data_IF_014034374090
#
_entry.id   IF_014034374090
#
_cell.length_a   1.000
_cell.length_b   1.000
_cell.length_c   1.000
_cell.angle_alpha   90.00
_cell.angle_beta   90.00
_cell.angle_gamma   90.00
#
_symmetry.space_group_name_H-M   'P 1'
#
loop_
_entity.id
_entity.type
_entity.pdbx_description
1 polymer ?
#
# COMPACT_ATOMS: atom_id res chain seq x y z
N UNK A 1 20.88 7.11 12.88
CA UNK A 1 20.07 6.36 12.28
C UNK A 1 18.55 6.97 11.74
N UNK A 2 17.98 6.68 11.14
CA UNK A 2 16.56 7.25 10.87
C UNK A 2 15.39 6.34 11.99
N UNK A 3 14.63 6.90 12.91
CA UNK A 3 13.97 6.37 13.64
C UNK A 3 12.54 5.81 12.62
N UNK A 4 12.23 5.95 12.07
CA UNK A 4 11.10 5.71 11.25
C UNK A 4 11.74 5.66 9.44
N UNK A 5 10.55 4.48 9.23
CA UNK A 5 11.04 4.29 7.34
C UNK A 5 9.47 4.44 6.77
N UNK A 6 9.66 5.66 5.96
CA UNK A 6 8.10 5.95 5.54
C UNK A 6 8.15 5.52 3.93
N UNK A 7 6.86 4.47 3.50
CA UNK A 7 7.11 3.99 2.00
C UNK A 7 5.64 4.13 1.56
N UNK A 8 5.74 4.48 0.41
CA UNK A 8 4.30 5.29 -0.42
C UNK A 8 4.06 4.00 -1.34
N UNK A 9 2.42 3.65 -1.04
CA UNK A 9 2.43 1.89 -1.65
C UNK A 9 1.41 2.80 -2.42
N UNK A 10 0.64 4.01 -2.09
CA UNK A 10 -0.37 4.94 -3.32
C UNK A 10 -0.72 6.23 -2.96
N UNK A 11 -0.64 6.80 -3.64
CA UNK A 11 -0.52 8.30 -3.72
C UNK A 11 -1.44 9.02 -4.70
N UNK A 12 -2.39 8.55 -4.83
CA UNK A 12 -3.31 8.40 -6.32
C UNK A 12 -4.19 9.40 -5.30
N UNK A 13 -4.92 10.43 -6.08
CA UNK A 13 -6.42 10.68 -5.55
C UNK A 13 -7.83 10.08 -6.37
N UNK A 14 -9.05 10.08 -5.37
CA UNK A 14 -10.14 9.80 -6.44
C UNK A 14 -9.82 8.64 -6.69
N UNK A 15 -9.35 7.97 -7.93
CA UNK A 15 -9.38 6.83 -8.83
C UNK A 15 -7.75 6.15 -9.00
N UNK A 16 -7.46 4.95 -9.32
CA UNK A 16 -6.04 4.57 -9.38
C UNK A 16 -5.97 5.07 -10.65
N UNK A 17 -4.90 5.64 -11.45
CA UNK A 17 -4.39 6.02 -12.14
C UNK A 17 -3.08 5.33 -13.02
N UNK A 18 -3.68 3.82 -13.47
CA UNK A 18 -1.68 3.41 -13.72
C UNK A 18 -1.66 3.83 -15.03
N UNK A 19 -0.19 3.93 -15.07
CA UNK A 19 0.47 4.18 -16.55
C UNK A 19 -0.60 3.53 -17.65
N UNK A 20 -0.46 4.38 -18.98
CA UNK A 20 -1.36 3.62 -20.43
C UNK A 20 -0.31 3.32 -20.92
N UNK A 21 -0.10 2.46 -22.19
CA UNK A 21 0.84 2.13 -23.31
C UNK A 21 1.58 2.92 -23.57
N UNK A 22 1.10 4.51 -23.98
CA UNK A 22 1.58 5.51 -24.06
C UNK A 22 2.40 6.01 -23.40
N UNK A 23 2.33 5.86 -22.25
CA UNK A 23 3.44 5.97 -21.28
C UNK A 23 4.26 5.03 -21.28
N UNK A 24 4.06 4.08 -20.94
CA UNK A 24 5.36 3.16 -21.03
C UNK A 24 6.34 3.18 -22.37
N UNK A 25 5.91 3.90 -23.61
CA UNK A 25 6.53 3.93 -24.64
C UNK A 25 7.13 4.88 -24.85
N UNK A 26 6.69 5.69 -24.30
CA UNK A 26 7.38 7.54 -23.51
C UNK A 26 8.87 7.28 -23.00
N UNK A 27 8.40 6.27 -21.96
CA UNK A 27 9.65 5.73 -20.93
C UNK A 27 10.30 5.08 -21.86
N UNK A 28 9.87 4.20 -22.58
CA UNK A 28 10.98 3.18 -23.55
C UNK A 28 11.62 3.99 -24.61
N UNK A 29 11.33 4.78 -25.21
CA UNK A 29 12.22 5.88 -25.98
C UNK A 29 12.73 6.79 -25.30
N UNK A 30 12.44 7.11 -24.54
CA UNK A 30 13.35 8.12 -23.90
C UNK A 30 14.81 7.08 -22.81
N UNK A 31 14.56 6.33 -22.52
CA UNK A 31 15.57 5.30 -21.60
C UNK A 31 16.89 4.96 -23.55
N UNK A 32 15.93 4.43 -24.59
CA UNK A 32 16.92 4.39 -25.43
C UNK A 32 17.49 5.72 -26.07
N UNK A 33 16.99 7.07 -25.74
CA UNK A 33 18.16 7.80 -26.18
C UNK A 33 18.91 8.30 -25.44
N UNK A 34 18.76 8.49 -24.16
CA UNK A 34 19.60 8.09 -22.95
C UNK A 34 20.93 7.31 -22.99
N UNK A 35 20.33 6.02 -23.56
CA UNK A 35 21.29 5.07 -23.69
C UNK A 35 22.31 5.58 -25.12
N UNK A 36 21.87 5.55 -26.04
CA UNK A 36 22.23 6.06 -27.34
C UNK A 36 23.52 7.42 -27.15
N UNK A 37 22.86 8.40 -26.09
CA UNK A 37 23.81 9.42 -26.08
C UNK A 37 24.42 9.35 -25.10
N UNK A 38 24.61 8.23 -24.08
CA UNK A 38 25.92 7.84 -23.52
C UNK A 38 27.06 6.96 -24.03
N UNK A 39 26.51 6.37 -25.15
CA UNK A 39 27.43 5.50 -25.92
C UNK A 39 27.91 6.45 -26.74
N UNK A 40 27.62 7.49 -27.32
CA UNK A 40 28.53 8.71 -28.07
C UNK A 40 28.91 9.56 -27.32
N UNK A 41 28.93 9.94 -25.81
CA UNK A 41 29.46 10.33 -25.27
C UNK A 41 30.74 10.09 -24.18
N UNK A 42 30.30 9.44 -23.88
CA UNK A 42 31.43 8.61 -22.76
C UNK A 42 31.58 7.17 -23.29
N UNK A 43 31.55 6.56 -24.43
CA UNK A 43 31.80 5.79 -24.77
C UNK A 43 31.40 4.36 -24.11
N UNK A 44 30.08 4.48 -23.53
CA UNK A 44 29.65 3.50 -22.54
C UNK A 44 28.85 2.13 -23.43
N UNK A 45 29.52 1.21 -23.05
CA UNK A 45 29.11 0.05 -23.53
C UNK A 45 28.62 -0.88 -22.83
N UNK A 46 27.01 -1.30 -22.77
CA UNK A 46 26.25 -1.71 -21.70
C UNK A 46 25.85 -3.61 -22.20
N UNK A 47 27.44 -4.22 -22.21
CA UNK A 47 27.57 -5.85 -22.87
C UNK A 47 26.56 -6.66 -21.91
N UNK A 48 26.39 -6.25 -20.43
CA UNK A 48 26.28 -7.18 -19.41
C UNK A 48 24.69 -6.68 -18.58
N UNK A 49 24.10 -7.97 -18.01
CA UNK A 49 22.86 -7.36 -17.50
C UNK A 49 23.13 -6.46 -16.56
N UNK A 50 24.25 -6.67 -15.46
CA UNK A 50 24.51 -5.75 -15.00
C UNK A 50 24.55 -4.26 -14.71
N UNK A 51 25.37 -4.08 -15.62
CA UNK A 51 25.86 -2.72 -16.03
C UNK A 51 25.05 -2.09 -17.15
N UNK A 52 23.88 -2.80 -16.99
CA UNK A 52 22.24 -2.38 -17.43
C UNK A 52 21.94 -2.06 -16.41
N UNK A 53 21.75 -2.25 -15.35
CA UNK A 53 21.11 -2.38 -14.27
C UNK A 53 21.81 -0.89 -13.86
N UNK A 54 23.24 -0.73 -13.37
CA UNK A 54 24.29 0.14 -13.24
C UNK A 54 23.89 1.27 -14.11
N UNK A 55 23.45 1.32 -15.37
CA UNK A 55 22.82 2.49 -15.85
C UNK A 55 21.53 2.79 -15.70
N UNK A 56 20.81 2.19 -15.39
CA UNK A 56 19.30 2.72 -15.38
C UNK A 56 18.92 3.06 -13.91
N UNK A 57 20.23 2.71 -12.96
CA UNK A 57 19.78 3.35 -11.82
C UNK A 57 20.59 4.59 -11.12
N UNK A 58 21.12 4.58 -12.99
CA UNK A 58 21.71 6.53 -12.82
C UNK A 58 20.90 7.57 -13.69
N UNK A 59 19.54 6.74 -13.86
CA UNK A 59 18.72 7.92 -14.80
C UNK A 59 17.75 8.23 -13.39
N UNK A 60 16.92 9.34 -14.39
CA UNK A 60 16.25 9.77 -13.54
C UNK A 60 14.93 8.90 -13.04
N UNK A 61 14.12 9.30 -11.99
CA UNK A 61 13.23 8.48 -11.34
C UNK A 61 12.32 8.39 -12.56
N UNK A 62 11.52 9.33 -12.72
CA UNK A 62 10.38 9.63 -13.97
C UNK A 62 11.14 8.68 -15.12
N UNK A 63 11.97 8.74 -15.55
CA UNK A 63 12.28 7.52 -16.72
C UNK A 63 12.20 6.39 -16.80
N UNK A 64 13.00 6.03 -15.46
CA UNK A 64 13.12 4.50 -15.19
C UNK A 64 11.77 3.90 -14.45
N UNK A 65 11.10 4.44 -13.70
CA UNK A 65 9.86 3.61 -12.66
C UNK A 65 8.68 4.55 -12.78
N UNK A 66 7.86 4.85 -11.90
CA UNK A 66 6.27 5.51 -11.54
C UNK A 66 6.37 5.60 -10.36
N UNK A 67 5.61 6.32 -9.65
CA UNK A 67 4.97 6.39 -8.12
C UNK A 67 3.79 5.63 -8.39
N UNK A 68 3.73 4.77 -9.28
CA UNK A 68 2.35 3.61 -9.24
C UNK A 68 1.22 4.64 -9.48
N UNK A 69 -0.47 3.80 -9.79
CA UNK A 69 -0.92 4.21 -9.97
C UNK A 69 -2.20 3.87 -8.95
N UNK A 70 -1.61 3.77 -7.44
CA UNK A 70 -2.35 3.16 -6.79
C UNK A 70 -3.29 4.42 -5.93
N UNK A 71 -4.33 4.54 -5.14
CA UNK A 71 -5.07 5.45 -4.15
C UNK A 71 -3.90 5.55 -2.91
N UNK A 72 -4.08 6.38 -1.77
CA UNK A 72 -3.52 6.67 -0.51
C UNK A 72 -3.56 5.72 0.05
N UNK A 73 -2.35 4.99 0.41
CA UNK A 73 -1.83 3.87 0.96
C UNK A 73 -0.10 4.50 1.77
N UNK A 74 0.02 4.89 3.36
CA UNK A 74 1.49 5.00 3.29
C UNK A 74 1.84 4.25 4.49
N UNK A 75 2.90 3.61 4.73
CA UNK A 75 3.09 3.17 5.63
C UNK A 75 4.17 3.73 6.38
N UNK A 76 4.08 3.38 7.97
CA UNK A 76 4.99 4.64 8.40
C UNK A 76 5.50 3.16 9.22
N UNK A 77 6.99 2.43 8.99
CA UNK A 77 7.54 1.62 9.91
C UNK A 77 8.32 2.05 11.29
N UNK A 78 7.89 2.16 12.40
CA UNK A 78 9.29 2.95 13.90
C UNK A 78 10.31 1.67 14.03
N UNK A 79 11.33 1.48 14.11
CA UNK A 79 12.31 1.24 14.58
C UNK A 79 12.45 -0.14 15.42
N UNK A 80 11.33 -0.13 16.42
CA UNK A 80 11.08 -1.01 16.91
C UNK A 80 9.92 -2.16 16.79
N UNK A 81 9.29 -1.76 15.62
CA UNK A 81 8.77 -2.91 14.52
C UNK A 81 7.02 -2.22 14.75
N UNK A 82 6.91 -0.99 15.45
CA UNK A 82 5.53 -0.34 15.37
C UNK A 82 5.09 0.19 13.92
N UNK A 83 4.14 -0.56 13.64
CA UNK A 83 3.10 -0.44 12.34
C UNK A 83 2.10 0.53 12.14
N UNK A 84 2.30 1.76 11.19
CA UNK A 84 1.25 2.35 11.01
C UNK A 84 1.23 2.47 9.81
N UNK A 85 -0.77 2.65 8.83
CA UNK A 85 -0.35 2.66 7.86
C UNK A 85 -1.76 3.68 7.68
N UNK A 86 -1.96 4.84 7.07
CA UNK A 86 -2.61 5.81 6.66
C UNK A 86 -3.23 5.20 5.44
N UNK A 87 -4.38 5.11 5.48
CA UNK A 87 -5.36 5.12 4.45
C UNK A 87 -5.23 3.69 3.64
N UNK A 88 -6.31 2.82 3.59
CA UNK A 88 -6.70 1.38 2.31
C UNK A 88 -7.22 1.74 1.43
N UNK A 89 -6.51 3.11 0.67
CA UNK A 89 -6.78 2.74 -0.92
C UNK A 89 -6.12 1.86 -1.71
N UNK A 90 -6.20 1.44 -3.10
CA UNK A 90 -5.71 0.16 -3.54
C UNK A 90 -3.96 -0.24 -3.50
N UNK A 91 -3.64 0.96 -3.03
CA UNK A 91 -1.90 0.64 -2.39
C UNK A 91 -1.90 -0.57 -1.53
N UNK A 92 -2.88 -0.59 -0.82
CA UNK A 92 -2.73 -1.34 0.42
C UNK A 92 -2.61 -2.82 -0.09
N UNK A 93 -2.86 -2.84 -1.40
CA UNK A 93 -2.85 -4.42 -2.15
C UNK A 93 -1.44 -5.15 -2.01
N UNK A 94 -0.87 -3.93 -2.43
CA UNK A 94 0.77 -3.73 -2.74
C UNK A 94 1.77 -4.13 -1.37
N UNK A 95 1.48 -3.58 -0.20
CA UNK A 95 1.77 -3.48 1.09
C UNK A 95 1.26 -4.90 1.64
N UNK A 96 -0.20 -5.61 1.21
CA UNK A 96 -0.40 -6.79 1.83
C UNK A 96 0.61 -8.42 1.04
N UNK A 97 0.82 -7.68 -0.17
CA UNK A 97 1.50 -8.86 -0.55
C UNK A 97 3.49 -8.54 -0.22
N UNK A 98 3.67 -7.66 -0.04
CA UNK A 98 4.60 -7.24 0.77
C UNK A 98 5.21 -7.73 2.14
N UNK A 99 4.34 -7.76 2.93
CA UNK A 99 4.05 -8.33 4.07
C UNK A 99 3.64 -9.69 4.43
N UNK A 100 3.37 -10.53 3.10
CA UNK A 100 3.23 -11.89 3.33
C UNK A 100 4.19 -12.61 4.14
N UNK A 101 5.35 -12.94 3.46
CA UNK A 101 6.55 -13.34 3.68
C UNK A 101 7.11 -13.04 5.62
N UNK A 102 7.26 -11.36 6.25
CA UNK A 102 7.60 -11.46 6.99
C UNK A 102 5.83 -11.74 7.67
N UNK A 103 4.83 -11.66 7.74
CA UNK A 103 3.70 -12.67 8.58
C UNK A 103 3.92 -14.00 9.46
N UNK A 104 4.41 -14.59 8.04
CA UNK A 104 4.83 -16.02 8.24
C UNK A 104 5.78 -15.98 9.09
N UNK A 105 6.71 -15.27 8.90
CA UNK A 105 8.36 -15.78 9.49
C UNK A 105 8.28 -15.11 11.21
N UNK A 106 7.07 -14.03 11.08
CA UNK A 106 6.85 -13.68 12.49
C UNK A 106 5.46 -14.60 13.19
N UNK A 107 5.12 -15.52 12.64
CA UNK A 107 3.80 -16.10 12.88
C UNK A 107 2.61 -14.75 13.17
N UNK A 108 2.99 -13.91 12.41
CA UNK A 108 1.72 -12.97 12.83
C UNK A 108 2.21 -11.45 12.63
N UNK A 109 1.36 -10.63 12.25
CA UNK A 109 1.64 -8.94 12.60
C UNK A 109 0.30 -7.96 13.10
N UNK A 110 0.93 -6.98 13.83
CA UNK A 110 0.17 -5.92 14.20
C UNK A 110 0.33 -5.12 13.31
N UNK A 111 -0.53 -4.40 13.38
CA UNK A 111 -0.89 -3.29 12.62
C UNK A 111 -2.09 -2.16 12.69
N UNK A 112 -1.93 -1.14 12.59
CA UNK A 112 -2.42 0.29 13.56
C UNK A 112 -2.86 0.59 11.55
N UNK A 113 -3.73 0.60 11.43
CA UNK A 113 -4.57 1.44 10.24
C UNK A 113 -5.20 2.97 10.93
N UNK A 114 -4.43 3.95 10.05
CA UNK A 114 -4.91 5.39 10.05
C UNK A 114 -5.97 5.74 9.51
N UNK A 115 -7.52 5.73 9.04
CA UNK A 115 -7.82 6.51 8.24
C UNK A 115 -8.55 8.27 8.44
N UNK A 116 -7.64 8.36 7.08
CA UNK A 116 -8.16 10.54 7.47
C UNK A 116 -9.84 10.43 7.17
N UNK A 117 -10.35 9.72 6.65
CA UNK A 117 -11.70 9.97 6.01
C UNK A 117 -11.96 8.70 5.26
N UNK A 118 -13.41 8.85 5.33
CA UNK A 118 -14.04 6.98 4.53
C UNK A 118 -13.99 6.93 3.11
N UNK A 119 -13.62 8.46 2.46
CA UNK A 119 -13.99 8.29 0.91
C UNK A 119 -13.64 6.94 -0.18
N UNK A 120 -13.82 6.73 -0.95
CA UNK A 120 -13.67 5.02 -1.72
C UNK A 120 -12.55 5.08 -1.42
N UNK A 121 -11.62 5.96 -2.22
CA UNK A 121 -9.93 6.20 -2.53
C UNK A 121 -9.35 5.60 -1.43
N UNK A 122 -9.87 6.45 -0.36
CA UNK A 122 -9.37 5.55 1.17
C UNK A 122 -9.25 4.70 1.81
N UNK A 123 -10.49 4.24 1.67
CA UNK A 123 -10.25 2.27 2.09
C UNK A 123 -10.96 1.64 0.86
N UNK A 124 -11.12 1.23 -0.36
CA UNK A 124 -11.53 0.43 -1.34
C UNK A 124 -10.28 -0.30 -1.50
N UNK A 125 -9.19 -0.26 -1.24
CA UNK A 125 -8.41 -1.45 -1.11
C UNK A 125 -8.15 -2.84 -0.19
N UNK A 126 -9.36 -2.13 0.98
CA UNK A 126 -9.18 -3.17 2.57
C UNK A 126 -9.61 -4.88 1.98
N UNK A 127 -10.81 -5.10 0.78
CA UNK A 127 -11.09 -6.05 0.56
C UNK A 127 -10.44 -7.10 0.01
N UNK A 128 -9.16 -6.42 -0.77
CA UNK A 128 -8.06 -7.01 -1.58
C UNK A 128 -6.69 -6.91 -0.80
N UNK A 129 -6.95 -6.87 1.18
CA UNK A 129 -5.57 -6.87 1.53
C UNK A 129 -5.33 -7.98 2.02
N UNK A 130 -4.87 -9.05 1.30
CA UNK A 130 -4.53 -10.08 1.33
C UNK A 130 -3.91 -10.84 2.68
N UNK A 131 -3.50 -10.25 3.81
CA UNK A 131 -2.93 -10.46 5.30
C UNK A 131 -4.33 -10.75 5.70
N UNK A 132 -5.68 -10.19 5.43
CA UNK A 132 -6.71 -10.00 6.35
C UNK A 132 -7.49 -11.53 6.02
N UNK A 133 -7.10 -12.03 5.21
CA UNK A 133 -7.78 -13.50 4.70
C UNK A 133 -6.87 -14.69 5.61
N UNK A 134 -5.97 -14.63 6.19
CA UNK A 134 -4.67 -15.15 6.62
C UNK A 134 -5.97 -16.46 8.31
N UNK A 135 -6.00 -17.52 8.11
CA UNK A 135 -7.23 -17.68 9.33
C UNK A 135 -6.21 -18.25 10.68
N UNK A 136 -6.52 -17.73 11.73
CA UNK A 136 -5.56 -17.87 12.96
C UNK A 136 -5.33 -19.34 13.16
N UNK A 137 -6.00 -20.37 12.71
CA UNK A 137 -5.95 -21.68 12.89
C UNK A 137 -4.68 -22.01 12.60
N UNK A 138 -4.02 -21.64 11.08
CA UNK A 138 -3.06 -21.65 10.80
C UNK A 138 -1.61 -21.42 12.08
N UNK A 139 -1.37 -21.01 12.85
CA UNK A 139 -0.75 -20.50 13.73
C UNK A 139 -0.13 -19.07 13.48
N UNK A 140 -0.84 -18.37 12.96
CA UNK A 140 -0.67 -16.92 12.46
C UNK A 140 -1.65 -15.97 13.39
N UNK A 141 -1.30 -15.00 14.07
CA UNK A 141 -2.23 -14.36 14.56
C UNK A 141 -1.86 -13.27 14.63
N UNK A 142 -2.92 -12.09 13.53
CA UNK A 142 -2.31 -11.50 13.21
C UNK A 142 -3.28 -10.53 13.77
N UNK A 143 -2.92 -9.07 14.28
CA UNK A 143 -3.93 -8.10 15.20
C UNK A 143 -4.15 -6.88 13.90
N UNK A 144 -5.25 -6.61 14.01
CA UNK A 144 -5.77 -5.01 12.64
C UNK A 144 -6.40 -4.49 13.72
N UNK A 145 -5.66 -3.23 14.01
CA UNK A 145 -6.33 -2.07 14.64
C UNK A 145 -6.90 -1.18 13.50
N UNK A 146 -8.27 -0.24 13.56
CA UNK A 146 -8.37 0.58 12.53
C UNK A 146 -9.11 1.64 13.21
N UNK A 147 -8.42 2.81 12.89
CA UNK A 147 -8.73 4.07 13.86
C UNK A 147 -9.54 4.33 12.37
N UNK A 148 -10.26 5.40 13.20
CA UNK A 148 -11.18 6.04 11.92
C UNK A 148 -12.44 7.14 12.83
N UNK A 149 -12.71 8.41 12.01
CA UNK A 149 -13.74 9.32 12.56
C UNK A 149 -15.18 8.35 12.13
N UNK A 150 -15.74 9.21 13.13
CA UNK A 150 -17.63 8.90 12.84
C UNK A 150 -18.13 9.87 11.65
N UNK A 151 -18.22 9.35 10.24
CA UNK A 151 -18.61 10.32 9.25
C UNK A 151 -20.06 9.93 8.72
N UNK A 152 -21.07 10.99 8.86
CA UNK A 152 -22.58 11.03 8.56
C UNK A 152 -23.61 10.04 9.24
N UNK A 153 -22.73 10.29 10.85
CA UNK A 153 -23.53 8.98 11.57
C UNK A 153 -23.10 7.63 11.99
N UNK A 154 -22.09 7.41 10.70
CA UNK A 154 -21.44 5.89 11.24
C UNK A 154 -20.20 5.87 11.53
N UNK A 155 -19.82 4.43 11.55
CA UNK A 155 -18.55 4.57 12.25
C UNK A 155 -17.82 4.15 11.18
N UNK A 156 -16.60 4.02 11.89
CA UNK A 156 -15.18 3.51 10.69
C UNK A 156 -15.83 2.18 10.51
N UNK A 157 -15.96 1.17 11.44
CA UNK A 157 -16.24 -0.20 10.76
C UNK A 157 -17.72 -0.53 9.99
N UNK A 158 -18.83 0.76 10.28
CA UNK A 158 -19.43 0.10 9.55
C UNK A 158 -19.66 0.21 8.13
N UNK A 159 -18.48 1.84 7.63
CA UNK A 159 -18.04 1.74 6.51
C UNK A 159 -17.06 0.83 6.12
N UNK A 160 -16.16 0.54 6.85
CA UNK A 160 -15.43 -0.80 6.16
C UNK A 160 -15.99 -1.77 5.86
N UNK A 161 -16.86 -2.30 6.55
CA UNK A 161 -17.86 -3.65 6.72
C UNK A 161 -18.52 -3.70 5.51
N UNK A 162 -19.51 -2.31 5.76
CA UNK A 162 -20.17 -2.62 3.81
C UNK A 162 -19.94 -1.83 2.56
N UNK A 163 -18.59 -1.91 2.35
CA UNK A 163 -17.63 -2.31 0.75
C UNK A 163 -17.91 -3.81 0.98
N UNK A 164 -17.95 -4.83 2.04
CA UNK A 164 -17.38 -6.25 2.01
C UNK A 164 -18.73 -7.12 2.11
N UNK A 165 -20.00 -6.33 1.93
CA UNK A 165 -21.36 -7.57 1.74
C UNK A 165 -21.75 -8.13 0.21
N UNK A 166 -22.22 -9.20 0.59
CA UNK A 166 -23.14 -9.78 -0.73
C UNK A 166 -23.81 -8.98 -1.32
N UNK A 167 -24.24 -8.27 -2.54
CA UNK A 167 -23.68 -9.67 -3.85
C UNK A 167 -21.92 -8.76 -4.01
N UNK A 168 -21.78 -7.61 -3.34
CA UNK A 168 -20.53 -6.72 -4.32
C UNK A 168 -19.19 -7.49 -3.82
N UNK A 169 -19.13 -7.94 -2.69
CA UNK A 169 -18.07 -8.61 -2.67
C UNK A 169 -18.48 -10.15 -1.78
N UNK A 170 -17.78 -11.01 -2.16
CA UNK A 170 -18.15 -12.40 -1.46
C UNK A 170 -17.28 -13.07 -0.36
N UNK A 171 -17.16 -12.55 0.35
CA UNK A 171 -16.56 -12.70 1.63
C UNK A 171 -17.00 -11.19 2.58
N UNK A 172 -17.90 -11.87 3.94
CA UNK A 172 -18.45 -10.78 4.62
C UNK A 172 -17.40 -10.15 5.70
N UNK A 173 -17.78 -9.07 6.41
CA UNK A 173 -16.39 -8.82 7.81
C UNK A 173 -16.93 -9.69 8.39
N UNK A 174 -17.89 -9.72 9.13
CA UNK A 174 -18.17 -11.50 10.22
C UNK A 174 -17.39 -12.73 9.58
N UNK A 175 -17.36 -12.93 8.39
CA UNK A 175 -16.72 -14.15 7.95
C UNK A 175 -14.77 -13.87 8.48
N UNK A 176 -13.86 -12.79 8.14
CA UNK A 176 -12.84 -11.85 8.35
C UNK A 176 -12.78 -12.29 10.19
N UNK A 177 -13.49 -11.61 11.02
CA UNK A 177 -13.42 -11.41 12.41
C UNK A 177 -13.63 -13.01 12.81
N UNK A 178 -14.09 -13.88 12.52
CA UNK A 178 -13.89 -15.48 12.70
C UNK A 178 -12.50 -15.76 12.57
N UNK A 179 -12.51 -15.40 11.30
CA UNK A 179 -10.88 -16.05 10.76
C UNK A 179 -9.89 -15.23 11.73
N UNK A 180 -9.36 -14.28 11.79
CA UNK A 180 -8.51 -13.86 12.22
C UNK A 180 -8.37 -13.24 13.37
N UNK A 181 -7.29 -13.69 14.54
CA UNK A 181 -6.93 -13.32 15.50
C UNK A 181 -7.54 -12.17 16.17
N UNK A 182 -7.28 -11.52 15.83
CA UNK A 182 -8.04 -9.72 16.91
C UNK A 182 -7.99 -8.59 15.30
N UNK A 183 -9.51 -8.34 15.47
CA UNK A 183 -9.65 -6.90 14.55
C UNK A 183 -10.91 -6.06 15.30
N UNK A 184 -10.25 -4.57 15.98
CA UNK A 184 -10.53 -3.47 16.55
C UNK A 184 -10.96 -2.29 15.56
N UNK A 185 -11.75 -1.91 15.85
CA UNK A 185 -12.26 -0.95 14.99
C UNK A 185 -12.36 0.41 16.00
N UNK A 186 -12.11 1.37 16.06
CA UNK A 186 -11.69 2.34 16.98
C UNK A 186 -12.21 3.93 16.82
N UNK A 187 -13.08 4.13 17.07
CA UNK A 187 -13.68 5.31 16.61
C UNK A 187 -12.68 6.61 17.42
N UNK A 188 -12.11 7.61 16.33
CA UNK A 188 -11.56 8.85 16.62
C UNK A 188 -12.21 9.79 16.64
N UNK A 189 -12.96 10.74 18.16
CA UNK A 189 -13.68 11.60 17.64
C UNK A 189 -13.06 12.87 17.88
N UNK A 190 -13.24 13.85 16.87
CA UNK A 190 -12.84 15.23 16.39
C UNK A 190 -11.99 15.88 17.85
N UNK A 191 -11.08 15.81 18.20
CA UNK A 191 -10.23 16.53 19.20
C UNK A 191 -10.16 17.51 19.01
N UNK A 192 -10.41 18.51 18.47
CA UNK A 192 -10.26 20.19 17.72
C UNK A 192 -10.42 20.70 18.35
N UNK A 193 -10.33 20.56 19.86
CA UNK A 193 -10.19 21.09 20.92
C UNK A 193 -9.16 21.18 22.31
N UNK A 194 -8.00 20.64 21.49
CA UNK A 194 -6.92 20.71 22.54
C UNK A 194 -6.86 22.08 22.43
N UNK A 195 -6.70 22.95 23.26
CA UNK A 195 -6.14 24.31 23.42
C UNK A 195 -4.86 24.15 24.13
#
# INVERSE_FOLDING_TARGET
MSTFTIRFWGTRGSVPAPLVGADVRSKVRENIIMYRDAIRRKGLDLLTTQQIEEFLDQQPFDAVSTYGGNTSCVEVLHRDGHRFVFDMGTGVRELGNALIKEMFERKGLSISFLLSHIHWDHIQGLPFFGPLYVNKNTGIENKWTFYGGTNWQKTAEVCLAGQMDPPTFPVSWKEIEKITASIKCIDVYDMAHFY
#
